data_IF_597123746073
#
_entry.id   IF_597123746073
#
_cell.length_a   1.000
_cell.length_b   1.000
_cell.length_c   1.000
_cell.angle_alpha   90.00
_cell.angle_beta   90.00
_cell.angle_gamma   90.00
#
_symmetry.space_group_name_H-M   'P 1'
#
loop_
_entity.id
_entity.type
_entity.pdbx_description
1 polymer ?
#
# COMPACT_ATOMS: atom_id res chain seq x y z
N UNK A 1 6.10 -12.96 17.77
CA UNK A 1 6.36 -12.15 17.02
C UNK A 1 7.16 -11.82 15.49
N UNK A 2 6.69 -11.54 14.30
CA UNK A 2 7.32 -11.43 13.65
C UNK A 2 8.55 -10.99 13.73
N UNK A 3 9.08 -9.96 13.80
CA UNK A 3 10.52 -9.41 14.64
C UNK A 3 11.52 -10.44 14.91
N UNK A 4 11.00 -11.02 15.96
CA UNK A 4 11.90 -12.48 16.99
C UNK A 4 11.99 -13.61 15.72
N UNK A 5 11.79 -13.71 14.86
CA UNK A 5 11.72 -14.77 13.31
C UNK A 5 12.80 -14.41 12.44
N UNK A 6 12.86 -12.92 12.48
CA UNK A 6 12.75 -12.12 11.15
C UNK A 6 13.49 -11.14 11.20
N UNK A 7 14.41 -10.39 11.74
CA UNK A 7 14.78 -9.16 12.54
C UNK A 7 15.58 -8.36 11.32
N UNK A 8 16.06 -8.80 10.29
CA UNK A 8 16.81 -8.16 9.57
C UNK A 8 15.48 -8.03 8.36
N UNK A 9 14.94 -8.67 7.94
CA UNK A 9 13.22 -8.25 7.03
C UNK A 9 12.59 -7.44 7.86
N UNK A 10 12.41 -7.50 9.17
CA UNK A 10 11.50 -6.04 9.70
C UNK A 10 12.69 -4.62 9.56
N UNK A 11 13.43 -5.10 9.76
CA UNK A 11 14.31 -3.57 9.73
C UNK A 11 13.85 -3.37 8.32
N UNK A 12 14.43 -3.84 7.45
CA UNK A 12 14.51 -3.74 5.95
C UNK A 12 13.03 -3.47 5.45
N UNK A 13 11.73 -3.81 5.95
CA UNK A 13 10.35 -3.47 5.41
C UNK A 13 10.17 -2.11 6.21
N UNK A 14 10.72 -2.04 7.31
CA UNK A 14 10.31 -0.93 7.81
C UNK A 14 11.06 0.69 6.96
N UNK A 15 12.18 0.18 6.83
CA UNK A 15 13.14 1.18 6.35
C UNK A 15 12.49 1.09 4.51
N UNK A 16 11.97 0.23 3.66
CA UNK A 16 11.37 0.21 2.24
C UNK A 16 9.90 1.31 2.01
N UNK A 17 9.15 0.88 3.43
CA UNK A 17 7.82 1.21 3.58
C UNK A 17 7.65 2.56 3.97
N UNK A 18 8.41 3.27 4.90
CA UNK A 18 8.52 4.42 5.12
C UNK A 18 9.48 5.48 4.74
N UNK A 19 10.68 5.04 3.85
CA UNK A 19 11.44 5.98 3.38
C UNK A 19 11.05 6.00 1.58
N UNK A 20 10.24 4.77 1.38
CA UNK A 20 9.84 4.89 -0.45
C UNK A 20 8.64 4.56 -0.53
N UNK A 21 8.54 3.43 -0.24
CA UNK A 21 6.60 3.11 -0.85
C UNK A 21 5.59 3.94 -0.18
N UNK A 22 5.78 4.23 1.16
CA UNK A 22 4.53 5.38 1.02
C UNK A 22 5.16 6.35 1.00
N UNK A 23 6.09 7.47 0.92
CA UNK A 23 6.32 8.29 0.04
C UNK A 23 6.16 8.28 -1.63
N UNK A 24 6.03 7.38 -2.17
CA UNK A 24 5.61 7.00 -3.46
C UNK A 24 4.45 6.89 -3.75
N UNK A 25 3.65 6.36 -3.27
CA UNK A 25 1.83 6.29 -2.59
C UNK A 25 1.46 7.41 -2.71
N UNK A 26 2.00 8.21 -1.77
CA UNK A 26 1.00 9.83 -1.42
C UNK A 26 1.80 10.53 -2.82
N UNK A 27 3.15 10.80 -2.93
CA UNK A 27 3.09 11.44 -4.02
C UNK A 27 2.02 11.00 -5.22
N UNK A 28 1.98 10.22 -5.39
CA UNK A 28 1.27 9.31 -6.58
C UNK A 28 -0.23 9.99 -6.80
N UNK A 29 -0.90 10.28 -5.41
CA UNK A 29 -1.90 11.28 -5.36
C UNK A 29 -1.83 12.64 -5.16
N UNK A 30 -0.90 13.23 -5.14
CA UNK A 30 -0.70 14.70 -5.00
C UNK A 30 0.09 14.89 -6.62
N UNK A 31 0.69 14.25 -7.13
CA UNK A 31 1.42 14.27 -8.56
C UNK A 31 -0.32 14.45 -9.48
N UNK A 32 -0.72 13.20 -9.19
CA UNK A 32 -2.10 12.82 -10.12
C UNK A 32 -3.24 14.04 -10.01
N UNK A 33 -3.57 14.57 -8.39
CA UNK A 33 -4.05 15.58 -8.22
C UNK A 33 -3.77 17.27 -9.12
N UNK A 34 -2.07 17.48 -9.04
CA UNK A 34 -1.82 18.41 -9.68
C UNK A 34 -2.10 18.19 -10.72
N UNK A 35 -2.09 17.22 -11.51
CA UNK A 35 -1.84 17.35 -13.05
C UNK A 35 -3.53 17.02 -13.52
N UNK A 36 -4.51 16.96 -12.58
CA UNK A 36 -5.92 16.75 -12.92
C UNK A 36 -6.47 18.66 -12.54
N UNK A 37 -5.69 19.54 -12.10
CA UNK A 37 -6.14 21.02 -11.51
C UNK A 37 -5.85 21.11 -9.99
N UNK A 38 -5.79 19.99 -9.38
CA UNK A 38 -5.80 20.71 -7.84
C UNK A 38 -4.43 20.62 -7.42
N UNK A 39 -4.25 21.55 -7.28
CA UNK A 39 -3.00 22.18 -6.49
C UNK A 39 -2.89 22.71 -4.97
N UNK A 40 -4.08 21.43 -4.37
CA UNK A 40 -4.01 21.53 -2.97
C UNK A 40 -2.51 21.07 -2.43
N UNK A 41 -2.09 19.67 -2.51
CA UNK A 41 -0.93 19.44 -1.96
C UNK A 41 0.50 19.86 -2.51
N UNK A 42 0.66 20.65 -3.73
CA UNK A 42 1.59 21.49 -4.27
C UNK A 42 1.74 22.67 -2.86
N UNK A 43 0.46 23.17 -2.48
CA UNK A 43 0.21 23.99 -1.77
C UNK A 43 1.13 23.95 -0.11
N UNK A 44 0.65 22.51 0.11
CA UNK A 44 0.87 21.94 1.45
C UNK A 44 2.28 21.10 1.64
N UNK A 45 2.88 21.68 0.47
CA UNK A 45 4.72 20.89 0.37
C UNK A 45 4.43 19.14 0.09
N UNK A 46 3.39 18.75 -0.69
CA UNK A 46 3.34 17.22 -0.73
C UNK A 46 3.50 17.01 -1.87
N UNK A 47 3.99 17.71 -3.22
CA UNK A 47 3.81 17.16 -3.98
C UNK A 47 5.98 16.74 -4.29
N UNK A 48 6.49 15.98 -3.53
CA UNK A 48 7.94 15.88 -3.89
C UNK A 48 7.63 13.90 -3.10
N UNK A 49 9.24 13.43 -3.69
CA UNK A 49 9.75 12.30 -3.03
C UNK A 49 9.88 12.25 -1.73
N UNK A 50 10.40 13.42 -1.09
CA UNK A 50 10.88 13.70 0.45
C UNK A 50 10.01 12.31 1.16
N UNK A 51 10.31 11.92 2.16
CA UNK A 51 9.39 10.84 3.21
C UNK A 51 9.48 11.61 4.54
N UNK A 52 9.80 12.65 4.85
CA UNK A 52 9.65 13.31 5.94
C UNK A 52 8.24 14.06 5.82
N UNK A 53 8.16 14.84 4.41
CA UNK A 53 7.17 15.62 4.03
C UNK A 53 5.55 14.70 4.20
N UNK A 54 5.70 13.42 3.99
CA UNK A 54 4.43 12.56 3.93
C UNK A 54 4.91 11.72 5.39
N UNK A 55 5.73 12.34 6.28
CA UNK A 55 5.52 11.13 7.75
C UNK A 55 4.64 11.48 8.48
N UNK A 56 3.61 10.78 8.92
CA UNK A 56 2.30 10.84 9.60
C UNK A 56 2.76 10.58 11.10
N UNK A 57 2.53 11.10 11.67
CA UNK A 57 3.04 10.34 13.33
C UNK A 57 2.57 9.23 14.01
N UNK A 58 0.87 9.37 13.36
CA UNK A 58 0.43 8.23 14.35
C UNK A 58 0.18 6.84 12.98
N UNK A 59 -0.12 6.86 11.75
CA UNK A 59 0.37 6.37 10.55
C UNK A 59 1.53 5.65 10.67
N UNK A 60 2.77 6.69 10.77
CA UNK A 60 4.12 5.62 10.92
C UNK A 60 4.76 4.81 11.57
N UNK A 61 3.63 5.61 12.99
CA UNK A 61 3.87 4.79 14.54
C UNK A 61 3.12 3.43 13.89
N UNK A 62 2.27 3.25 13.60
CA UNK A 62 0.90 2.37 13.13
C UNK A 62 1.93 1.39 12.48
N UNK A 63 2.90 1.51 11.01
CA UNK A 63 3.31 0.97 10.54
C UNK A 63 4.51 0.42 11.20
N UNK A 64 5.46 0.84 11.83
CA UNK A 64 6.59 0.46 12.48
C UNK A 64 5.67 -0.82 13.26
N UNK A 65 4.64 -0.47 14.41
CA UNK A 65 4.38 -1.32 15.02
C UNK A 65 4.21 -2.67 14.75
N UNK A 66 3.18 -2.45 13.23
CA UNK A 66 2.52 -3.52 12.53
C UNK A 66 3.27 -4.42 12.03
N UNK A 67 4.68 -3.86 11.29
CA UNK A 67 5.63 -4.64 11.24
C UNK A 67 6.31 -5.89 11.88
N UNK A 68 6.41 -4.95 13.23
CA UNK A 68 7.56 -5.52 13.94
C UNK A 68 6.53 -6.47 14.67
N UNK A 69 4.81 -6.30 15.06
CA UNK A 69 4.20 -7.34 15.51
C UNK A 69 3.83 -8.59 14.09
N UNK A 70 3.49 -9.03 13.11
CA UNK A 70 3.32 -9.41 12.14
C UNK A 70 3.41 -9.30 10.73
N UNK A 71 4.75 -8.63 10.44
CA UNK A 71 5.01 -8.21 8.79
C UNK A 71 4.41 -7.53 8.04
N UNK A 72 3.55 -7.34 8.26
CA UNK A 72 2.36 -7.09 7.78
C UNK A 72 2.42 -4.97 7.59
N UNK A 73 2.99 -4.01 6.51
CA UNK A 73 2.79 -2.97 6.77
C UNK A 73 1.30 -1.72 6.89
N UNK A 74 0.88 -2.14 7.80
CA UNK A 74 -0.47 -1.37 8.01
C UNK A 74 0.28 -0.09 8.57
N UNK A 75 0.04 0.73 7.40
CA UNK A 75 -0.21 2.41 8.18
C UNK A 75 -0.43 3.19 7.76
N UNK A 76 -1.06 4.23 7.51
CA UNK A 76 -1.59 5.22 6.98
C UNK A 76 -1.11 6.68 6.69
N UNK A 77 -1.10 7.41 5.61
CA UNK A 77 -0.69 9.48 5.46
C UNK A 77 -1.88 9.45 4.66
N UNK A 78 -1.67 10.74 5.12
CA UNK A 78 -2.97 11.32 3.75
C UNK A 78 -2.35 12.96 3.35
N UNK A 79 -2.72 12.16 1.59
CA UNK A 79 -2.28 13.35 0.95
C UNK A 79 -3.45 14.33 0.66
N UNK A 80 -3.56 15.83 1.06
CA UNK A 80 -4.89 16.93 0.68
C UNK A 80 -5.19 17.05 -0.37
N UNK A 81 -6.58 16.46 -0.83
CA UNK A 81 -6.60 16.61 -2.15
C UNK A 81 -8.38 17.23 -1.95
N UNK A 82 -8.33 18.60 -2.77
CA UNK A 82 -9.59 18.96 -2.71
C UNK A 82 -10.78 18.64 -4.69
N UNK A 83 -11.47 17.56 -4.12
CA UNK A 83 -12.10 17.43 -5.24
C UNK A 83 -12.92 18.07 -6.38
N UNK A 84 -13.06 19.53 -5.89
CA UNK A 84 -14.10 20.39 -6.69
C UNK A 84 -12.94 20.98 -7.10
N UNK A 85 -11.22 21.14 -7.40
CA UNK A 85 -10.31 21.93 -8.48
C UNK A 85 -10.18 20.75 -9.43
N UNK A 86 -10.61 19.15 -9.35
CA UNK A 86 -10.06 18.61 -10.43
C UNK A 86 -10.84 18.23 -11.28
N UNK A 87 -10.26 18.22 -12.71
CA UNK A 87 -11.06 18.15 -13.95
C UNK A 87 -11.69 16.67 -14.06
N UNK A 88 -12.59 16.79 -14.69
CA UNK A 88 -13.37 15.22 -15.18
C UNK A 88 -13.86 14.70 -14.40
N UNK A 89 -15.01 14.05 -14.96
CA UNK A 89 -16.20 13.59 -14.15
C UNK A 89 -15.83 12.60 -13.08
N UNK A 90 -14.54 11.43 -13.47
CA UNK A 90 -14.06 11.02 -12.72
C UNK A 90 -12.33 10.99 -12.03
N UNK A 91 -12.32 12.71 -11.69
CA UNK A 91 -11.29 12.77 -11.11
C UNK A 91 -10.53 12.62 -10.04
N UNK A 92 -11.45 12.42 -8.92
CA UNK A 92 -11.09 11.80 -7.59
C UNK A 92 -11.04 10.47 -7.44
N UNK A 93 -11.67 9.53 -8.39
CA UNK A 93 -11.21 8.22 -8.70
C UNK A 93 -9.79 7.99 -9.42
N UNK A 94 -9.31 8.62 -10.08
CA UNK A 94 -8.11 8.57 -11.03
C UNK A 94 -6.71 9.00 -9.71
N UNK A 95 -7.53 10.09 -8.87
CA UNK A 95 -6.25 10.53 -8.36
C UNK A 95 -6.21 9.39 -7.04
N UNK A 96 -7.43 8.96 -6.33
CA UNK A 96 -7.26 7.62 -5.69
C UNK A 96 -6.59 6.38 -5.57
N UNK A 97 -6.96 6.10 -7.22
CA UNK A 97 -6.11 4.84 -7.54
C UNK A 97 -4.93 4.94 -7.64
N UNK A 98 -4.10 6.74 -8.28
CA UNK A 98 -2.69 6.55 -8.74
C UNK A 98 -1.93 5.65 -7.35
N UNK A 99 -2.08 5.97 -6.13
CA UNK A 99 -1.47 5.32 -5.02
C UNK A 99 -1.19 3.60 -5.09
N UNK A 100 -2.16 3.37 -4.92
CA UNK A 100 -2.73 1.45 -5.36
C UNK A 100 -1.66 1.27 -6.47
N UNK A 101 -2.14 1.65 -7.17
CA UNK A 101 -1.15 1.61 -8.53
C UNK A 101 0.22 1.64 -8.40
N UNK A 102 0.64 2.69 -7.64
CA UNK A 102 2.53 2.81 -7.35
C UNK A 102 3.16 1.64 -7.00
N UNK A 103 2.00 1.38 -5.81
CA UNK A 103 2.55 0.08 -5.01
C UNK A 103 2.46 -1.17 -5.43
N UNK A 104 1.22 -1.26 -6.49
CA UNK A 104 1.49 -2.55 -7.94
C UNK A 104 2.84 -2.50 -8.40
N UNK A 105 2.68 -1.25 -8.91
CA UNK A 105 4.17 -1.21 -9.64
C UNK A 105 5.55 -1.13 -9.20
N UNK A 106 5.86 -1.04 -7.90
CA UNK A 106 6.82 -0.93 -7.00
C UNK A 106 7.22 -2.82 -7.15
N UNK A 107 5.91 -3.26 -6.72
CA UNK A 107 5.76 -4.35 -6.28
C UNK A 107 6.82 -5.72 -7.25
N UNK A 108 6.45 -4.79 -8.87
CA UNK A 108 6.40 -5.27 -9.82
C UNK A 108 8.10 -5.18 -10.29
N UNK A 109 8.44 -3.86 -10.10
CA UNK A 109 9.86 -3.60 -10.36
C UNK A 109 10.72 -4.45 -9.31
N UNK A 110 10.15 -4.46 -8.41
CA UNK A 110 11.04 -5.57 -7.36
C UNK A 110 11.40 -6.65 -7.66
N UNK A 111 10.28 -7.30 -8.53
CA UNK A 111 10.15 -8.45 -8.45
C UNK A 111 11.01 -8.83 -9.80
N UNK A 112 11.39 -7.82 -10.80
CA UNK A 112 12.27 -8.19 -12.11
C UNK A 112 14.24 -8.52 -11.12
N UNK A 113 14.55 -8.00 -10.14
CA UNK A 113 15.87 -8.40 -9.84
C UNK A 113 15.45 -9.58 -8.71
N UNK A 114 14.58 -9.71 -8.03
CA UNK A 114 14.07 -11.38 -7.41
C UNK A 114 14.35 -12.43 -8.25
N UNK A 115 13.95 -12.19 -9.24
CA UNK A 115 13.77 -13.44 -10.76
C UNK A 115 15.04 -13.51 -10.80
N UNK A 116 15.52 -12.56 -11.10
CA UNK A 116 17.38 -12.69 -11.94
C UNK A 116 17.83 -12.91 -11.08
N UNK A 117 17.78 -13.20 -9.70
CA UNK A 117 18.75 -13.53 -8.74
C UNK A 117 18.16 -15.25 -8.77
N UNK A 118 16.84 -15.45 -8.49
CA UNK A 118 16.00 -16.34 -8.23
C UNK A 118 17.34 -18.00 -9.39
N UNK A 119 17.21 -17.01 -11.02
CA UNK A 119 18.09 -17.81 -11.85
C UNK A 119 19.25 -18.35 -11.96
N UNK A 120 20.09 -18.04 -10.54
CA UNK A 120 21.59 -17.89 -10.49
C UNK A 120 22.11 -18.85 -9.24
N UNK A 121 22.14 -20.19 -9.45
CA UNK A 121 22.37 -20.92 -8.66
C UNK A 121 23.89 -20.36 -7.63
N UNK A 122 24.34 -20.61 -8.68
CA UNK A 122 25.98 -20.29 -8.51
C UNK A 122 26.04 -18.82 -7.25
N UNK A 123 25.63 -17.90 -7.91
CA UNK A 123 25.26 -16.66 -7.17
C UNK A 123 25.17 -17.16 -5.27
N UNK A 124 24.14 -18.21 -5.40
CA UNK A 124 23.27 -18.46 -4.38
C UNK A 124 24.26 -18.99 -3.11
N UNK A 125 24.80 -20.17 -4.06
CA UNK A 125 25.87 -20.71 -3.42
C UNK A 125 27.14 -20.34 -2.83
N UNK A 126 27.66 -18.84 -3.62
CA UNK A 126 28.96 -18.35 -2.97
C UNK A 126 28.62 -17.87 -1.58
N UNK A 127 27.45 -17.29 -1.27
CA UNK A 127 27.19 -17.01 -0.30
C UNK A 127 25.64 -16.76 0.45
N UNK A 128 25.27 -18.40 1.11
CA UNK A 128 23.87 -18.85 1.00
C UNK A 128 23.09 -18.17 2.48
N UNK A 129 23.99 -17.33 3.14
CA UNK A 129 23.59 -16.58 3.82
C UNK A 129 23.23 -15.64 3.79
N UNK A 130 24.21 -14.11 3.17
CA UNK A 130 23.97 -13.09 2.40
C UNK A 130 22.59 -13.04 1.57
N UNK A 131 22.77 -13.72 0.46
CA UNK A 131 21.73 -14.12 -0.78
C UNK A 131 20.48 -14.40 -0.44
N UNK A 132 20.61 -15.69 0.95
CA UNK A 132 19.51 -16.04 1.99
C UNK A 132 18.21 -14.50 1.96
N UNK A 133 19.40 -13.90 2.28
CA UNK A 133 18.53 -12.79 3.52
C UNK A 133 18.19 -11.71 2.27
N UNK A 134 18.87 -11.31 1.13
CA UNK A 134 18.23 -10.70 -0.28
C UNK A 134 17.40 -11.12 -0.74
N UNK A 135 17.26 -12.67 -1.05
CA UNK A 135 15.69 -13.12 -1.47
C UNK A 135 14.79 -12.89 -0.77
N UNK A 136 15.15 -13.16 0.98
CA UNK A 136 13.85 -12.97 1.55
C UNK A 136 13.07 -11.14 1.73
N UNK A 137 13.52 -10.58 1.55
CA UNK A 137 13.84 -8.92 1.73
C UNK A 137 13.13 -8.80 0.29
N UNK A 138 13.91 -9.52 -0.72
CA UNK A 138 12.82 -8.63 -2.17
C UNK A 138 11.67 -9.59 -1.95
N UNK A 139 11.79 -10.70 -1.48
CA UNK A 139 10.43 -11.54 -1.64
C UNK A 139 9.06 -10.88 -0.91
N UNK A 140 9.46 -10.42 0.50
CA UNK A 140 8.32 -9.55 1.24
C UNK A 140 8.61 -8.46 0.55
N UNK A 141 9.00 -8.12 0.07
CA UNK A 141 8.72 -6.36 -0.38
C UNK A 141 7.65 -6.82 -1.39
N UNK A 142 8.03 -7.30 -2.67
CA UNK A 142 7.47 -7.88 -3.82
C UNK A 142 5.58 -8.48 -2.97
N UNK A 143 5.55 -8.93 -1.93
CA UNK A 143 4.69 -9.81 -1.81
C UNK A 143 3.90 -8.37 -0.75
N UNK A 144 4.36 -7.68 -0.09
CA UNK A 144 3.54 -6.82 0.63
C UNK A 144 2.91 -5.65 -0.35
N UNK A 145 4.16 -5.14 -0.99
CA UNK A 145 4.08 -4.01 -2.46
C UNK A 145 2.34 -4.81 -2.87
N UNK A 146 2.51 -5.91 -3.56
CA UNK A 146 0.98 -6.17 -4.18
C UNK A 146 -0.21 -6.16 -2.69
N UNK A 147 -0.15 -6.88 -2.12
CA UNK A 147 -0.56 -7.12 -1.11
C UNK A 147 -1.04 -5.44 -0.11
N UNK A 148 -0.61 -4.60 -0.29
CA UNK A 148 -0.80 -2.99 0.01
C UNK A 148 -1.69 -2.58 -1.34
N UNK A 149 -1.18 -2.39 -2.23
CA UNK A 149 -1.40 -2.17 -3.40
C UNK A 149 -3.36 -2.27 -3.49
N UNK A 150 -3.41 -3.67 -3.36
CA UNK A 150 -4.87 -4.30 -3.07
C UNK A 150 -5.76 -4.09 -2.41
N UNK A 151 -4.99 -4.24 -1.13
CA UNK A 151 -5.74 -3.51 0.50
C UNK A 151 -6.41 -2.17 0.13
N UNK A 152 -5.46 -1.32 -0.16
CA UNK A 152 -5.93 0.23 -0.44
C UNK A 152 -7.15 -0.04 -1.69
N UNK A 153 -7.24 -0.68 -2.56
CA UNK A 153 -8.49 -1.13 -3.32
C UNK A 153 -9.77 -1.57 -2.67
N UNK A 154 -9.89 -1.62 -1.87
CA UNK A 154 -10.87 -2.15 -0.91
C UNK A 154 -11.98 -0.84 -0.54
N UNK A 155 -13.31 -1.33 -1.17
CA UNK A 155 -14.13 -0.21 -1.54
C UNK A 155 -14.50 0.27 -0.11
N UNK A 156 -14.07 0.45 1.18
CA UNK A 156 -14.33 0.72 2.00
C UNK A 156 -13.11 2.22 2.92
N UNK A 157 -13.67 3.26 2.87
CA UNK A 157 -13.36 4.50 3.75
C UNK A 157 -12.53 3.98 5.05
N UNK A 158 -11.37 4.32 5.22
CA UNK A 158 -10.54 5.56 5.15
C UNK A 158 -9.63 5.23 3.80
N UNK A 159 -10.13 3.92 3.19
CA UNK A 159 -9.05 3.25 2.24
C UNK A 159 -9.15 3.71 0.59
N UNK A 160 -8.25 4.35 -0.20
CA UNK A 160 -8.55 4.65 -1.50
C UNK A 160 -9.66 3.94 -2.54
N UNK A 161 -9.91 2.71 -2.04
CA UNK A 161 -11.08 2.10 -2.73
C UNK A 161 -12.21 2.45 -2.23
N UNK A 162 -12.42 3.19 -0.82
CA UNK A 162 -13.38 3.79 -0.33
C UNK A 162 -14.18 5.19 -1.33
N UNK A 163 -12.86 5.71 -1.63
CA UNK A 163 -12.74 6.99 -2.16
C UNK A 163 -13.16 6.86 -3.98
N UNK A 164 -12.62 5.59 -4.99
CA UNK A 164 -13.21 4.85 -5.97
C UNK A 164 -14.40 4.74 -5.80
N UNK A 165 -15.16 3.94 -5.13
CA UNK A 165 -16.40 3.34 -5.23
C UNK A 165 -17.03 4.96 -4.94
N UNK A 166 -17.06 5.75 -3.96
CA UNK A 166 -17.73 6.74 -4.11
C UNK A 166 -17.95 7.61 -5.06
N UNK A 167 -17.05 7.91 -5.81
CA UNK A 167 -17.23 8.83 -7.18
C UNK A 167 -17.43 8.12 -8.06
N UNK A 168 -17.83 6.86 -8.06
CA UNK A 168 -18.11 5.78 -9.00
C UNK A 168 -19.41 5.73 -9.01
N UNK A 169 -20.32 5.66 -8.12
CA UNK A 169 -21.76 5.94 -7.69
C UNK A 169 -22.62 6.68 -8.08
N UNK A 170 -23.79 7.20 -8.37
CA UNK A 170 -24.47 8.53 -8.60
C UNK A 170 -24.40 9.58 -7.09
N UNK A 171 -24.53 10.81 -7.11
CA UNK A 171 -24.52 11.48 -6.19
C UNK A 171 -25.28 11.19 -5.54
N UNK A 172 -26.32 11.14 -5.89
CA UNK A 172 -27.01 10.52 -4.57
C UNK A 172 -27.13 9.31 -3.58
N UNK A 173 -26.51 8.02 -4.16
CA UNK A 173 -26.17 6.74 -3.42
C UNK A 173 -24.64 7.59 -2.74
N UNK A 174 -23.80 8.12 -3.33
CA UNK A 174 -22.40 8.95 -2.56
C UNK A 174 -22.78 9.52 -1.26
N UNK A 175 -24.20 10.32 -1.60
CA UNK A 175 -24.47 11.34 -0.26
C UNK A 175 -24.88 10.57 1.15
N UNK A 176 -25.61 9.50 0.69
CA UNK A 176 -26.27 8.37 1.78
C UNK A 176 -25.19 7.36 2.33
N UNK A 177 -24.68 6.88 1.38
CA UNK A 177 -23.46 5.89 2.19
C UNK A 177 -22.01 6.45 2.39
N UNK A 178 -21.64 7.91 2.22
CA UNK A 178 -20.43 9.08 2.60
C UNK A 178 -20.87 8.68 4.74
N UNK A 179 -21.87 9.10 5.08
CA UNK A 179 -21.90 9.44 6.30
C UNK A 179 -21.48 7.65 6.74
N UNK A 180 -22.60 6.94 6.42
CA UNK A 180 -22.23 5.59 7.17
C UNK A 180 -20.56 5.33 6.69
N UNK A 181 -20.42 5.32 5.86
CA UNK A 181 -19.10 4.43 5.52
C UNK A 181 -17.88 5.51 6.30
N UNK A 182 -17.71 6.70 6.67
CA UNK A 182 -17.22 7.58 7.47
C UNK A 182 -17.32 7.03 8.71
N UNK A 183 -17.95 7.12 9.34
CA UNK A 183 -18.77 6.35 10.74
C UNK A 183 -18.21 5.07 11.12
N UNK A 184 -18.40 3.89 10.08
CA UNK A 184 -17.96 2.84 10.36
C UNK A 184 -16.72 2.01 9.79
N UNK A 185 -16.54 2.43 8.60
CA UNK A 185 -15.45 2.24 7.53
C UNK A 185 -13.93 1.44 8.50
N UNK A 186 -14.08 2.31 9.56
CA UNK A 186 -13.08 2.04 10.08
C UNK A 186 -12.88 0.69 10.99
N UNK A 187 -14.05 0.72 11.45
CA UNK A 187 -14.70 -0.55 12.56
C UNK A 187 -15.10 -2.07 11.38
N UNK A 188 -15.54 -1.58 10.19
CA UNK A 188 -14.95 -2.64 9.15
C UNK A 188 -13.87 -3.70 8.57
N UNK A 189 -12.98 -2.65 8.48
CA UNK A 189 -11.78 -2.35 8.01
C UNK A 189 -10.95 -4.03 9.24
N UNK A 190 -11.13 -3.11 10.62
CA UNK A 190 -10.82 -3.90 11.95
C UNK A 190 -11.61 -5.77 11.64
N UNK A 191 -12.59 -5.56 11.68
CA UNK A 191 -13.55 -6.75 11.34
C UNK A 191 -13.06 -7.61 10.74
N UNK A 192 -12.47 -6.94 9.30
CA UNK A 192 -11.82 -7.83 8.17
C UNK A 192 -10.89 -7.89 8.78
N UNK A 193 -10.19 -7.72 9.14
CA UNK A 193 -8.84 -8.30 9.78
C UNK A 193 -8.59 -9.16 10.87
N UNK A 194 -9.10 -9.07 11.55
CA UNK A 194 -9.67 -9.44 12.97
C UNK A 194 -9.52 -10.74 12.04
N UNK A 195 -8.56 -12.30 12.99
CA UNK A 195 -8.41 -13.64 13.04
C UNK A 195 -9.69 -14.21 13.34
N UNK A 196 -11.38 -14.49 12.72
CA UNK A 196 -12.11 -15.76 13.26
C UNK A 196 -11.79 -16.98 13.10
N UNK A 197 -11.52 -17.32 13.88
CA UNK A 197 -11.29 -19.18 13.53
C UNK A 197 -9.84 -19.17 12.84
N UNK A 198 -9.24 -18.75 12.97
CA UNK A 198 -7.90 -19.14 12.04
C UNK A 198 -7.05 -18.02 11.36
N UNK A 199 -7.84 -17.65 10.03
CA UNK A 199 -7.56 -16.69 9.37
C UNK A 199 -8.93 -15.43 9.56
N UNK A 200 -8.01 -14.26 8.79
CA UNK A 200 -9.06 -12.86 8.78
C UNK A 200 -9.58 -13.44 7.60
N UNK A 201 -10.71 -12.95 7.33
CA UNK A 201 -11.80 -12.92 6.50
C UNK A 201 -11.34 -11.69 5.15
N UNK A 202 -10.40 -11.02 5.44
CA UNK A 202 -9.26 -10.33 4.59
C UNK A 202 -8.48 -11.82 3.71
N UNK A 203 -7.89 -12.27 4.45
CA UNK A 203 -6.57 -12.79 4.29
C UNK A 203 -7.19 -14.24 3.78
N UNK A 204 -8.13 -14.41 4.02
CA UNK A 204 -8.65 -15.62 2.96
C UNK A 204 -9.08 -15.34 1.48
N UNK A 205 -9.51 -14.11 1.63
CA UNK A 205 -10.06 -13.09 -0.21
C UNK A 205 -8.75 -12.71 -0.72
N UNK A 206 -7.55 -11.50 0.36
CA UNK A 206 -7.00 -10.83 -0.33
C UNK A 206 -5.68 -12.01 -0.84
N UNK A 207 -4.98 -13.19 0.03
CA UNK A 207 -3.69 -14.18 -0.07
C UNK A 207 -3.85 -14.72 -1.39
N UNK A 208 -4.98 -15.39 -1.81
CA UNK A 208 -5.38 -16.27 -2.95
C UNK A 208 -5.12 -14.77 -4.32
N UNK A 209 -5.42 -14.10 -3.80
CA UNK A 209 -5.33 -13.02 -5.26
C UNK A 209 -3.67 -12.71 -5.33
N UNK A 210 -3.12 -12.09 -4.37
CA UNK A 210 -1.70 -12.06 -4.14
C UNK A 210 -0.75 -12.95 -4.34
N UNK A 211 -1.18 -14.31 -4.19
CA UNK A 211 -0.13 -15.29 -4.64
C UNK A 211 0.29 -15.33 -5.98
N UNK A 212 -1.50 -15.45 -6.91
CA UNK A 212 -1.51 -15.58 -8.23
C UNK A 212 -0.66 -14.44 -8.56
N UNK A 213 -0.99 -13.10 -8.26
CA UNK A 213 -0.03 -12.01 -8.59
C UNK A 213 1.43 -12.15 -8.41
N UNK A 214 1.62 -12.65 -7.56
CA UNK A 214 3.46 -12.91 -7.23
C UNK A 214 3.47 -13.97 -8.23
N UNK A 215 2.96 -15.19 -8.15
CA UNK A 215 3.52 -16.49 -9.20
C UNK A 215 3.45 -15.35 -10.80
N UNK A 216 2.81 -15.01 -11.38
CA UNK A 216 2.93 -14.44 -12.59
C UNK A 216 4.16 -13.19 -12.75
N UNK A 217 4.31 -12.36 -11.67
CA UNK A 217 5.67 -11.74 -11.18
C UNK A 217 6.97 -12.40 -11.68
N UNK A 218 7.23 -13.14 -10.43
CA UNK A 218 8.36 -13.83 -10.28
C UNK A 218 8.90 -15.36 -11.04
N UNK A 219 7.54 -16.17 -10.97
CA UNK A 219 7.67 -17.45 -11.45
C UNK A 219 6.73 -18.46 -11.01
#
# INVERSE_FOLDING_TARGET
MFVSQHPVEALALIAFFLLLSFPVHEFAHAWTAYRLGDGTAKMFGKLTLNPIAHFDQVGGTMLVISILLTGFPFGFAQTPVNPRNLRGKYGEAIVAAAGPLSNLLIGAAVAIPLRIFLSQPDLLRSNPELWGNVLSILHFIVLYSIALGLFNLIPIPPLDGGTIMLSLVSPRTAWQLRPILSQYGFLMIIVLIIPLGGQSILGRVLFPIVNEIYGLLVG
#
